data_IF_317166292981
#
_entry.id   IF_317166292981
#
_cell.length_a   1.000
_cell.length_b   1.000
_cell.length_c   1.000
_cell.angle_alpha   90.00
_cell.angle_beta   90.00
_cell.angle_gamma   90.00
#
_symmetry.space_group_name_H-M   'P 1'
#
loop_
_entity.id
_entity.type
_entity.pdbx_description
1 polymer ?
#
# COMPACT_ATOMS: atom_id res chain seq x y z
N UNK A 1 15.47 -21.31 20.93
CA UNK A 1 15.08 -21.87 19.20
C UNK A 1 13.23 -21.00 19.88
N UNK A 2 12.92 -20.23 19.08
CA UNK A 2 12.33 -19.11 18.42
C UNK A 2 12.68 -17.94 17.52
N UNK A 3 13.14 -18.91 16.33
CA UNK A 3 12.76 -17.57 15.67
C UNK A 3 11.29 -17.24 14.97
N UNK A 4 10.80 -16.10 15.53
CA UNK A 4 10.09 -15.28 15.33
C UNK A 4 10.70 -14.73 13.89
N UNK A 5 9.62 -15.51 12.95
CA UNK A 5 9.92 -14.70 11.35
C UNK A 5 8.47 -14.49 10.72
N UNK A 6 8.20 -14.31 9.76
CA UNK A 6 7.32 -13.24 9.25
C UNK A 6 6.44 -14.55 8.29
N UNK A 7 5.19 -14.50 8.66
CA UNK A 7 4.45 -15.46 7.94
C UNK A 7 4.37 -15.15 6.45
N UNK A 8 4.85 -13.98 5.87
CA UNK A 8 4.95 -13.78 4.40
C UNK A 8 5.40 -14.01 3.73
N UNK A 9 7.01 -13.40 4.40
CA UNK A 9 8.48 -13.15 3.66
C UNK A 9 9.40 -14.34 4.20
N UNK A 10 8.80 -15.04 5.55
CA UNK A 10 9.98 -16.36 5.92
C UNK A 10 10.82 -15.44 6.34
N UNK A 11 10.88 -14.34 6.46
CA UNK A 11 12.22 -13.68 6.92
C UNK A 11 12.31 -13.61 8.54
N UNK A 12 13.29 -13.82 9.15
CA UNK A 12 13.47 -13.19 10.64
C UNK A 12 13.35 -11.96 11.10
N UNK A 13 12.37 -11.49 11.62
CA UNK A 13 12.30 -10.46 12.73
C UNK A 13 13.51 -9.98 13.07
N UNK A 14 14.19 -8.15 12.70
CA UNK A 14 15.27 -7.82 12.77
C UNK A 14 14.97 -6.08 13.21
N UNK A 15 15.53 -5.62 13.92
CA UNK A 15 15.06 -3.91 14.22
C UNK A 15 15.20 -2.71 13.36
N UNK A 16 15.53 -3.55 12.00
CA UNK A 16 15.39 -2.75 10.77
C UNK A 16 14.15 -3.09 10.06
N UNK A 17 13.98 -3.77 8.66
CA UNK A 17 13.09 -3.26 7.62
C UNK A 17 12.03 -4.46 8.20
N UNK A 18 12.59 -5.77 9.21
CA UNK A 18 11.64 -6.69 9.30
C UNK A 18 11.49 -6.43 10.69
N UNK A 19 11.18 -5.68 11.13
CA UNK A 19 9.91 -5.21 12.57
C UNK A 19 8.92 -5.34 12.45
N UNK A 20 8.82 -6.39 13.94
CA UNK A 20 7.08 -6.88 14.38
C UNK A 20 6.66 -5.70 14.23
N UNK A 21 5.21 -6.06 13.35
CA UNK A 21 4.13 -5.20 13.42
C UNK A 21 2.79 -5.93 14.04
N UNK A 22 2.06 -5.61 15.17
CA UNK A 22 1.40 -6.92 15.49
C UNK A 22 -0.57 -5.79 15.28
N UNK A 23 -1.12 -6.82 14.20
CA UNK A 23 -2.42 -6.13 13.96
C UNK A 23 -3.43 -6.10 15.07
N UNK A 24 -4.82 -5.43 14.87
CA UNK A 24 -6.20 -5.01 15.75
C UNK A 24 -6.04 -7.28 16.10
N UNK A 25 -6.22 -7.84 15.04
CA UNK A 25 -6.42 -8.91 15.42
C UNK A 25 -5.34 -10.26 16.22
N UNK A 26 -4.15 -10.13 16.88
CA UNK A 26 -3.37 -10.30 17.31
C UNK A 26 -2.44 -11.08 16.76
N UNK A 27 -2.50 -11.43 15.30
CA UNK A 27 -1.65 -11.05 14.24
C UNK A 27 -0.20 -10.45 13.96
N UNK A 28 1.03 -10.84 13.88
CA UNK A 28 2.32 -9.78 13.90
C UNK A 28 2.76 -10.47 12.52
N UNK A 29 3.05 -9.51 11.81
CA UNK A 29 3.80 -9.31 10.69
C UNK A 29 5.12 -8.83 10.45
N UNK A 30 6.03 -8.60 9.06
CA UNK A 30 7.21 -7.77 9.96
C UNK A 30 6.60 -6.47 9.04
N UNK A 31 7.16 -5.39 9.28
CA UNK A 31 7.30 -3.84 9.10
C UNK A 31 7.13 -3.45 7.47
N UNK A 32 7.81 -4.18 6.71
CA UNK A 32 8.52 -4.41 5.28
C UNK A 32 6.77 -5.01 4.78
N UNK A 33 6.21 -6.15 4.47
CA UNK A 33 5.15 -6.56 4.51
C UNK A 33 3.81 -5.85 4.32
N UNK A 34 3.70 -5.40 5.77
CA UNK A 34 2.41 -4.79 5.79
C UNK A 34 2.51 -3.01 5.41
N UNK A 35 3.79 -3.20 5.19
CA UNK A 35 3.99 -1.79 3.47
C UNK A 35 3.41 -2.12 2.33
N UNK A 36 4.17 -3.16 1.93
CA UNK A 36 3.72 -3.49 0.90
C UNK A 36 2.41 -3.99 0.66
N UNK A 37 1.78 -4.70 1.60
CA UNK A 37 0.31 -4.65 1.58
C UNK A 37 -0.82 -3.43 1.54
N UNK A 38 -0.51 -2.69 2.18
CA UNK A 38 -0.90 -1.18 2.44
C UNK A 38 -0.59 -0.12 0.60
N UNK A 39 0.65 -0.73 -0.09
CA UNK A 39 0.69 -0.04 -1.37
C UNK A 39 -0.22 -0.64 -2.29
N UNK A 40 -0.33 -1.92 -2.23
CA UNK A 40 -1.09 -2.98 -2.89
C UNK A 40 -2.93 -2.50 -3.04
N UNK A 41 -2.66 -1.23 -1.55
CA UNK A 41 -4.22 -1.11 -0.66
C UNK A 41 -4.70 -0.24 -2.39
N UNK A 42 -6.00 -0.57 -2.80
CA UNK A 42 -6.51 0.34 -4.03
C UNK A 42 -7.57 1.70 -2.98
N UNK A 43 -7.92 2.85 -3.66
CA UNK A 43 -8.18 3.89 -2.74
C UNK A 43 -9.19 3.74 -1.89
N UNK A 44 -10.31 2.94 -1.98
CA UNK A 44 -11.57 2.20 -1.17
C UNK A 44 -10.37 2.05 0.45
N UNK A 45 -9.64 1.24 0.12
CA UNK A 45 -9.49 0.68 1.26
C UNK A 45 -7.75 1.34 2.08
N UNK A 46 -7.81 2.93 1.82
CA UNK A 46 -6.65 3.95 2.60
C UNK A 46 -7.61 4.29 3.88
N UNK A 47 -6.01 3.73 4.89
CA UNK A 47 -6.56 3.88 6.28
C UNK A 47 -6.67 2.61 6.71
N UNK A 48 -6.84 1.50 5.87
CA UNK A 48 -7.48 0.48 6.93
C UNK A 48 -6.62 -1.20 6.30
N UNK A 49 -5.85 -1.78 6.60
CA UNK A 49 -4.94 -2.52 6.08
C UNK A 49 -5.96 -4.45 6.54
N UNK A 50 -6.02 -5.21 5.77
CA UNK A 50 -6.75 -6.08 5.82
C UNK A 50 -5.68 -6.91 6.36
N UNK A 51 -5.54 -7.83 7.24
CA UNK A 51 -5.08 -9.22 8.09
C UNK A 51 -4.93 -10.21 6.94
N UNK A 52 -3.61 -10.50 6.10
CA UNK A 52 -3.50 -12.21 5.60
C UNK A 52 -3.97 -13.25 6.41
N UNK A 53 -4.09 -13.54 7.65
CA UNK A 53 -4.16 -14.47 7.87
C UNK A 53 -6.29 -14.81 8.65
N UNK A 54 -6.14 -13.62 8.98
CA UNK A 54 -7.51 -13.64 9.74
C UNK A 54 -9.12 -12.82 8.77
N UNK A 55 -8.44 -11.80 8.00
CA UNK A 55 -8.92 -11.05 7.11
C UNK A 55 -10.07 -9.51 7.82
N UNK A 56 -9.47 -9.65 8.81
CA UNK A 56 -9.74 -8.44 10.07
C UNK A 56 -9.31 -7.17 9.59
N UNK A 57 -10.30 -6.12 9.40
CA UNK A 57 -9.50 -5.08 9.17
C UNK A 57 -8.58 -4.10 10.72
N UNK A 58 -7.95 -3.94 10.23
CA UNK A 58 -6.90 -2.99 11.34
C UNK A 58 -6.65 -1.87 10.69
N UNK A 59 -7.30 -0.52 11.84
CA UNK A 59 -7.30 0.75 11.53
C UNK A 59 -5.94 1.66 11.37
N UNK A 60 -5.55 1.73 10.68
CA UNK A 60 -4.29 2.65 10.78
C UNK A 60 -4.04 3.57 11.41
N UNK A 61 -3.02 4.18 12.20
CA UNK A 61 -2.50 5.61 12.77
C UNK A 61 -2.86 6.79 12.10
N UNK A 62 -3.65 7.43 12.55
CA UNK A 62 -3.91 8.67 11.52
C UNK A 62 -2.80 9.53 11.19
N UNK A 63 -1.54 9.55 11.58
CA UNK A 63 -0.44 10.13 11.14
C UNK A 63 -0.03 8.98 9.70
N UNK A 64 -0.35 7.68 10.11
CA UNK A 64 0.54 7.27 8.41
C UNK A 64 -0.76 7.40 7.64
N UNK A 65 -2.08 7.52 7.92
CA UNK A 65 -3.18 7.32 6.90
C UNK A 65 -2.81 9.05 5.98
N UNK A 66 -2.45 9.97 6.97
CA UNK A 66 -2.32 11.38 6.06
C UNK A 66 -1.28 11.11 5.30
N UNK A 67 0.12 10.77 5.65
CA UNK A 67 1.39 10.69 4.86
C UNK A 67 0.61 9.41 3.10
N UNK A 68 0.10 8.42 3.40
CA UNK A 68 -0.39 7.67 2.73
C UNK A 68 -1.17 8.73 1.51
N UNK A 69 -1.96 9.45 2.02
CA UNK A 69 -2.78 10.29 0.81
C UNK A 69 -2.13 10.98 0.76
N UNK A 70 -0.85 12.06 0.86
CA UNK A 70 0.18 12.86 0.58
C UNK A 70 0.62 12.29 -0.59
N UNK A 71 1.24 11.29 -0.02
CA UNK A 71 2.35 10.08 -1.00
C UNK A 71 1.18 9.66 -2.53
N UNK A 72 -0.01 9.61 -2.12
CA UNK A 72 -0.73 8.88 -3.41
C UNK A 72 -1.03 10.52 -3.84
N UNK A 73 -1.57 11.36 -3.51
CA UNK A 73 -1.73 12.40 -4.15
C UNK A 73 -0.69 12.89 -5.02
N UNK A 74 0.42 12.69 -4.58
CA UNK A 74 1.47 12.88 -6.00
C UNK A 74 1.98 11.90 -6.71
N UNK A 75 1.45 11.31 -6.26
CA UNK A 75 1.70 9.93 -7.53
C UNK A 75 0.44 10.35 -8.52
N UNK A 76 -0.63 11.00 -8.29
CA UNK A 76 -1.75 10.86 -8.99
C UNK A 76 -1.63 12.36 -9.95
N UNK A 77 -0.98 13.60 -9.33
CA UNK A 77 -0.48 14.59 -9.88
C UNK A 77 1.02 14.29 -11.38
N UNK A 78 0.58 13.03 -12.01
CA UNK A 78 1.37 12.85 -13.48
C UNK A 78 0.04 13.70 -14.38
N UNK A 79 0.81 14.94 -15.22
CA UNK A 79 0.00 15.76 -15.98
C UNK A 79 -0.89 14.87 -17.09
N UNK A 80 -2.06 14.42 -17.10
CA UNK A 80 -2.21 13.98 -18.25
C UNK A 80 -1.72 14.02 -19.37
N UNK A 81 -1.27 12.66 -20.11
CA UNK A 81 -0.62 12.34 -21.42
C UNK A 81 -1.44 13.36 -22.91
N UNK A 82 -0.75 14.85 -22.80
CA UNK A 82 -1.43 15.48 -23.75
C UNK A 82 -2.02 14.98 -25.18
N UNK A 83 -3.45 15.47 -25.33
CA UNK A 83 -4.34 15.11 -26.41
C UNK A 83 -3.57 14.46 -27.69
N UNK A 84 -3.76 13.23 -28.78
CA UNK A 84 -2.94 13.19 -29.84
C UNK A 84 -3.63 14.43 -30.33
N UNK A 85 -2.50 15.17 -31.24
CA UNK A 85 -2.74 16.35 -32.57
C UNK A 85 -4.06 15.48 -32.96
N UNK A 86 -5.23 16.47 -32.91
CA UNK A 86 -6.15 16.01 -34.37
C UNK A 86 -5.79 16.27 -35.67
N UNK A 87 -5.33 15.02 -35.89
CA UNK A 87 -5.47 14.99 -37.24
C UNK A 87 -6.68 15.66 -38.27
N UNK A 88 -6.46 16.51 -38.27
CA UNK A 88 -7.74 17.51 -39.39
C UNK A 88 -8.04 16.81 -40.53
N UNK A 89 -9.03 16.10 -40.69
CA UNK A 89 -9.62 15.16 -41.81
C UNK A 89 -9.75 16.35 -42.80
N UNK A 90 -9.63 16.29 -44.15
CA UNK A 90 -9.30 17.12 -45.37
C UNK A 90 -11.36 16.61 -45.95
N UNK A 91 -11.24 17.45 -46.45
CA UNK A 91 -12.64 18.23 -46.88
C UNK A 91 -13.03 17.37 -48.03
N UNK A 92 -14.18 16.70 -48.00
CA UNK A 92 -14.95 15.84 -48.58
C UNK A 92 -15.30 16.30 -50.19
N UNK A 93 -14.90 15.82 -51.00
CA UNK A 93 -15.19 16.50 -52.57
C UNK A 93 -16.34 16.93 -52.48
#
# INVERSE_FOLDING_TARGET
SGEEECPICTEPYDSGRHTQALLNCGHVLCSGCLHAIMDTAGAAEIGRVRCPMCRQKTPMLEWEICKLQEELLLLHDQPAPAPPPALAMPPAL
#
